data_IF_035160872960
#
_entry.id   IF_035160872960
#
_cell.length_a   1.000
_cell.length_b   1.000
_cell.length_c   1.000
_cell.angle_alpha   90.00
_cell.angle_beta   90.00
_cell.angle_gamma   90.00
#
_symmetry.space_group_name_H-M   'P 1'
#
loop_
_entity.id
_entity.type
_entity.pdbx_description
1 polymer ?
#
# COMPACT_ATOMS: atom_id res chain seq x y z
N UNK A 1 -16.14 19.63 27.98
CA UNK A 1 -15.66 18.53 27.48
C UNK A 1 -13.89 18.41 27.42
N UNK A 2 -13.91 17.36 28.58
CA UNK A 2 -13.05 16.74 29.34
C UNK A 2 -12.05 15.48 28.13
N UNK A 3 -10.97 15.84 27.56
CA UNK A 3 -10.20 14.61 26.67
C UNK A 3 -9.42 13.66 27.64
N UNK A 4 -10.03 12.84 27.50
CA UNK A 4 -9.80 11.44 27.92
C UNK A 4 -8.14 11.48 27.88
N UNK A 5 -7.40 10.82 28.65
CA UNK A 5 -5.85 10.72 28.71
C UNK A 5 -5.83 9.23 28.46
N UNK A 6 -5.50 8.85 27.35
CA UNK A 6 -5.11 7.25 27.38
C UNK A 6 -2.91 6.89 27.42
N UNK A 7 -3.09 7.67 28.37
CA UNK A 7 -1.72 7.04 28.63
C UNK A 7 -1.38 5.68 28.81
N UNK A 8 -0.91 4.97 27.44
CA UNK A 8 -0.57 3.64 27.23
C UNK A 8 0.69 3.36 28.85
N UNK A 9 0.49 2.53 29.67
CA UNK A 9 1.73 2.50 30.98
C UNK A 9 2.57 1.42 29.86
N UNK A 10 3.68 1.85 29.30
CA UNK A 10 5.00 1.33 29.20
C UNK A 10 5.83 1.51 30.64
N UNK A 11 6.19 0.22 31.13
CA UNK A 11 7.09 0.33 32.66
C UNK A 11 8.22 1.48 32.35
N UNK A 12 8.29 2.32 32.64
CA UNK A 12 9.23 3.09 32.53
C UNK A 12 9.79 3.33 33.89
N UNK A 13 11.21 2.34 33.74
CA UNK A 13 12.00 2.42 35.19
C UNK A 13 12.24 3.73 35.49
N UNK A 14 11.59 4.27 36.19
CA UNK A 14 11.87 5.49 37.31
C UNK A 14 12.96 5.32 37.93
N UNK A 15 14.51 5.14 37.24
CA UNK A 15 16.04 5.16 37.44
C UNK A 15 16.40 6.35 38.19
N UNK A 16 16.91 6.06 38.81
CA UNK A 16 17.85 6.85 40.11
C UNK A 16 18.32 7.83 39.40
N UNK A 17 18.20 9.44 39.44
CA UNK A 17 19.11 10.07 38.62
C UNK A 17 20.31 10.42 39.28
N UNK A 18 21.18 9.61 38.34
CA UNK A 18 22.30 10.05 38.20
C UNK A 18 23.76 9.29 38.08
N UNK A 19 23.54 8.01 36.95
CA UNK A 19 24.95 7.27 36.43
C UNK A 19 24.94 6.84 35.38
N UNK A 20 23.47 7.07 34.56
CA UNK A 20 22.60 6.07 33.52
C UNK A 20 22.05 6.96 32.70
N UNK A 21 22.75 6.28 31.03
CA UNK A 21 21.88 6.72 29.87
C UNK A 21 19.99 6.41 29.68
N UNK A 22 19.30 7.25 29.89
CA UNK A 22 17.44 6.37 30.25
C UNK A 22 17.51 5.70 28.98
N UNK A 23 18.26 5.45 27.81
CA UNK A 23 18.10 4.69 26.96
C UNK A 23 18.53 3.80 26.71
N UNK A 24 19.80 3.74 27.10
CA UNK A 24 20.85 2.55 26.45
C UNK A 24 22.17 2.09 28.04
N UNK A 25 21.39 2.69 28.69
CA UNK A 25 22.19 2.26 30.35
C UNK A 25 23.44 2.86 30.22
N UNK A 26 24.04 3.48 29.38
CA UNK A 26 25.57 3.91 29.03
C UNK A 26 25.99 4.63 30.67
N UNK A 27 26.95 4.56 31.15
CA UNK A 27 27.40 5.78 32.29
C UNK A 27 27.80 7.08 31.76
N UNK A 28 26.85 8.07 32.81
CA UNK A 28 27.10 9.54 32.30
C UNK A 28 27.63 10.18 33.44
N UNK A 29 27.84 11.52 33.33
CA UNK A 29 28.30 12.39 34.57
C UNK A 29 27.40 12.98 35.05
N UNK A 30 27.44 12.99 36.02
CA UNK A 30 26.05 14.15 36.92
C UNK A 30 25.14 15.08 36.36
N UNK A 31 24.18 15.48 36.71
CA UNK A 31 23.17 16.02 35.52
C UNK A 31 22.90 15.54 34.26
N UNK A 32 23.40 14.83 33.85
CA UNK A 32 22.77 14.05 32.22
C UNK A 32 21.92 13.10 32.48
N UNK A 33 21.43 12.90 31.49
CA UNK A 33 19.90 11.81 31.47
C UNK A 33 19.94 11.05 30.06
N UNK A 34 20.70 12.18 29.25
CA UNK A 34 21.55 11.39 27.62
C UNK A 34 22.17 11.84 27.10
N UNK A 35 22.66 10.50 26.53
CA UNK A 35 24.23 10.31 26.01
C UNK A 35 24.53 11.16 24.99
N UNK A 36 25.50 11.00 24.43
CA UNK A 36 26.01 12.12 23.15
C UNK A 36 24.99 11.03 22.03
N UNK A 37 25.73 9.61 22.31
CA UNK A 37 25.15 8.82 21.67
C UNK A 37 23.70 8.64 21.23
N UNK A 38 22.88 8.89 21.99
CA UNK A 38 21.76 8.66 22.12
C UNK A 38 20.80 10.19 21.54
N UNK A 39 21.58 11.21 22.19
CA UNK A 39 21.79 12.33 21.64
C UNK A 39 21.50 13.06 19.84
N UNK A 40 22.55 12.34 19.21
CA UNK A 40 22.77 12.49 18.01
C UNK A 40 21.82 12.22 17.45
N UNK A 41 20.87 10.59 17.34
CA UNK A 41 19.94 10.15 16.59
C UNK A 41 18.46 11.26 16.76
N UNK A 42 18.15 11.95 18.09
CA UNK A 42 17.40 13.03 18.26
C UNK A 42 17.57 14.34 17.63
N UNK A 43 18.62 14.75 17.52
CA UNK A 43 18.97 15.41 16.48
C UNK A 43 18.58 15.72 15.45
N UNK A 44 19.32 14.15 14.75
CA UNK A 44 18.70 13.85 13.13
C UNK A 44 17.10 14.07 12.91
N UNK A 45 16.32 13.01 14.33
CA UNK A 45 15.05 13.29 14.05
C UNK A 45 14.50 14.55 13.98
N UNK A 46 15.08 15.22 14.78
CA UNK A 46 14.37 16.77 14.91
C UNK A 46 14.90 17.62 13.57
N UNK A 47 16.11 17.25 12.91
CA UNK A 47 16.60 17.88 11.78
C UNK A 47 15.26 17.28 10.86
N UNK A 48 15.32 15.83 10.71
CA UNK A 48 14.24 15.20 9.60
C UNK A 48 12.87 15.96 9.44
N UNK A 49 12.24 16.29 11.09
CA UNK A 49 10.81 16.81 10.96
C UNK A 49 10.05 17.95 9.86
N UNK A 50 11.14 18.30 9.42
CA UNK A 50 10.31 19.45 7.92
C UNK A 50 10.95 18.73 6.94
N UNK A 51 11.56 17.96 6.51
CA UNK A 51 10.79 17.17 5.20
C UNK A 51 9.90 15.90 5.18
N UNK A 52 9.79 15.18 6.66
CA UNK A 52 8.60 14.15 6.92
C UNK A 52 7.28 15.20 7.19
N UNK A 53 6.70 16.39 7.51
CA UNK A 53 5.76 17.45 7.45
C UNK A 53 5.70 17.36 6.17
N UNK A 54 6.59 18.12 5.02
CA UNK A 54 6.17 18.63 4.15
C UNK A 54 5.36 17.19 2.75
N UNK A 55 6.38 16.09 3.29
CA UNK A 55 5.53 14.58 2.80
C UNK A 55 4.56 14.46 3.28
N UNK A 56 4.19 14.66 4.21
CA UNK A 56 2.69 14.07 5.21
C UNK A 56 1.82 14.86 4.85
N UNK A 57 2.10 16.32 4.58
CA UNK A 57 0.78 17.02 4.39
C UNK A 57 0.59 17.10 2.62
N UNK A 58 1.65 16.69 1.64
CA UNK A 58 1.48 16.59 0.80
C UNK A 58 1.10 15.05 0.53
N UNK A 59 1.18 14.28 1.10
CA UNK A 59 0.08 12.93 0.90
C UNK A 59 -1.43 12.92 1.59
N UNK A 60 -1.44 14.18 2.45
CA UNK A 60 -2.97 14.25 3.07
C UNK A 60 -3.51 15.14 2.32
N UNK A 61 -3.29 16.59 2.06
CA UNK A 61 -3.54 16.98 0.68
C UNK A 61 -3.97 16.60 -0.58
N UNK A 62 -3.21 15.72 -0.65
CA UNK A 62 -3.46 15.16 -2.44
C UNK A 62 -5.26 14.48 -1.87
N UNK A 63 -5.81 15.29 -2.87
CA UNK A 63 -7.11 14.38 -3.75
C UNK A 63 -6.25 13.33 -4.47
N UNK A 64 -5.79 12.26 -3.56
CA UNK A 64 -5.30 10.92 -4.65
C UNK A 64 -6.63 10.22 -4.59
N UNK A 65 -7.57 10.74 -6.05
CA UNK A 65 -8.32 10.51 -6.78
C UNK A 65 -7.28 10.01 -7.53
N UNK A 66 -6.73 8.53 -7.86
CA UNK A 66 -5.87 7.88 -8.44
C UNK A 66 -5.88 8.04 -9.54
N UNK A 67 -4.38 7.79 -10.09
CA UNK A 67 -4.06 7.86 -11.41
C UNK A 67 -5.23 6.97 -12.09
N UNK A 68 -6.49 6.47 -12.91
CA UNK A 68 -7.09 5.69 -13.48
C UNK A 68 -6.23 4.47 -13.42
N UNK A 69 -6.52 3.86 -13.36
CA UNK A 69 -5.91 2.55 -13.75
C UNK A 69 -6.60 2.02 -15.26
N UNK A 70 -5.76 2.52 -16.08
CA UNK A 70 -5.90 2.72 -17.27
C UNK A 70 -6.55 0.97 -17.94
N UNK A 71 -7.90 0.31 -17.92
CA UNK A 71 -8.05 -0.16 -17.77
C UNK A 71 -9.29 -1.35 -17.41
N UNK A 72 -9.43 -1.02 -15.92
CA UNK A 72 -10.55 -1.33 -14.85
C UNK A 72 -11.82 -1.60 -15.00
N UNK A 73 -12.53 -1.62 -15.76
CA UNK A 73 -13.72 -1.20 -15.98
C UNK A 73 -14.43 -2.24 -15.21
N UNK A 74 -15.56 -2.08 -13.85
CA UNK A 74 -16.14 -2.96 -13.80
C UNK A 74 -16.08 -3.34 -12.10
N UNK A 75 -15.46 -2.81 -11.46
CA UNK A 75 -15.61 -2.78 -9.88
C UNK A 75 -16.47 -1.76 -9.49
N UNK A 76 -17.28 -1.33 -8.34
CA UNK A 76 -17.24 -0.16 -7.68
C UNK A 76 -16.54 0.19 -7.41
N UNK A 77 -16.08 1.20 -8.22
CA UNK A 77 -15.12 2.13 -7.28
C UNK A 77 -15.99 3.15 -6.42
N UNK A 78 -15.66 2.13 -5.08
CA UNK A 78 -16.04 2.47 -3.67
C UNK A 78 -15.00 3.73 -3.59
N UNK A 79 -15.99 4.96 -3.56
CA UNK A 79 -15.20 6.84 -3.29
C UNK A 79 -14.38 6.97 -3.21
N UNK A 80 -13.05 6.26 -3.63
CA UNK A 80 -11.95 6.65 -2.68
C UNK A 80 -12.08 8.22 -1.23
N UNK A 81 -11.95 8.35 -0.53
CA UNK A 81 -12.24 9.52 0.18
C UNK A 81 -11.13 10.54 -0.06
N UNK A 82 -11.47 11.82 -0.27
CA UNK A 82 -11.05 12.97 -0.75
C UNK A 82 -9.68 13.21 -0.51
N UNK A 83 -9.44 12.35 0.55
CA UNK A 83 -8.15 12.79 1.40
C UNK A 83 -7.58 11.58 2.04
N UNK A 84 -6.51 11.55 2.08
CA UNK A 84 -5.73 10.54 3.25
C UNK A 84 -5.82 10.50 4.85
N UNK A 85 -6.88 10.20 5.26
CA UNK A 85 -7.21 10.47 6.76
C UNK A 85 -6.19 9.58 7.24
N UNK A 86 -5.39 8.70 7.48
CA UNK A 86 -4.49 8.34 7.98
C UNK A 86 -3.05 9.01 8.03
N UNK A 87 -2.68 9.54 7.08
CA UNK A 87 -1.63 10.50 7.19
C UNK A 87 -2.08 11.91 7.90
N UNK A 88 -3.38 12.21 7.66
CA UNK A 88 -3.96 13.67 8.71
C UNK A 88 -3.61 13.50 10.01
N UNK A 89 -3.72 11.93 10.45
CA UNK A 89 -4.44 11.22 11.62
C UNK A 89 -2.57 11.10 12.81
N UNK A 90 -1.43 11.08 11.85
CA UNK A 90 -0.13 10.82 11.74
C UNK A 90 0.51 12.19 11.78
N UNK A 91 -0.18 13.22 11.09
CA UNK A 91 0.60 14.39 11.14
C UNK A 91 0.03 15.28 11.99
N UNK A 92 -0.80 15.18 12.75
CA UNK A 92 -1.89 15.69 13.88
C UNK A 92 -1.05 15.07 15.11
N UNK A 93 -0.78 13.84 15.07
CA UNK A 93 -0.03 13.11 16.63
C UNK A 93 1.37 13.64 16.58
N UNK A 94 2.12 13.76 15.38
CA UNK A 94 3.22 14.73 15.08
C UNK A 94 3.34 15.66 16.05
N UNK A 95 2.07 16.35 15.51
CA UNK A 95 1.72 18.19 15.77
C UNK A 95 1.79 17.84 17.42
N UNK A 96 0.95 17.33 17.90
CA UNK A 96 0.63 16.95 19.34
C UNK A 96 1.84 16.74 20.04
N UNK A 97 2.49 15.77 20.11
CA UNK A 97 4.06 15.53 20.53
C UNK A 97 4.93 16.50 20.64
N UNK A 98 5.25 17.41 19.41
CA UNK A 98 5.99 18.35 19.30
C UNK A 98 5.96 19.29 20.53
N UNK A 99 4.13 19.93 20.18
CA UNK A 99 4.16 20.69 21.15
C UNK A 99 3.81 20.38 22.31
N UNK A 100 3.71 19.15 23.18
CA UNK A 100 3.55 18.60 24.27
C UNK A 100 5.37 19.21 24.94
N UNK A 101 6.05 18.16 24.29
CA UNK A 101 7.30 18.63 24.70
C UNK A 101 8.11 19.93 24.70
N UNK A 102 8.17 20.37 24.08
CA UNK A 102 8.07 21.93 23.85
C UNK A 102 7.68 22.65 25.19
N UNK A 103 6.51 22.33 25.29
CA UNK A 103 5.76 22.75 26.87
C UNK A 103 6.55 22.39 27.90
N UNK A 104 7.50 20.98 28.24
CA UNK A 104 7.53 21.52 29.00
C UNK A 104 9.25 21.63 29.81
N UNK A 105 9.36 22.51 28.48
CA UNK A 105 10.90 23.46 28.77
C UNK A 105 10.59 24.86 30.00
N UNK A 106 11.51 25.32 30.53
CA UNK A 106 10.66 26.32 31.31
C UNK A 106 10.71 27.42 30.46
N UNK A 107 11.28 27.43 28.85
CA UNK A 107 10.99 29.04 27.83
C UNK A 107 10.37 28.76 27.20
N UNK A 108 9.99 30.48 27.14
CA UNK A 108 8.45 30.73 25.77
C UNK A 108 9.38 30.69 24.44
N UNK A 109 8.59 28.96 23.84
CA UNK A 109 8.98 28.46 22.72
C UNK A 109 7.78 29.07 21.25
N UNK A 110 8.34 29.10 20.56
CA UNK A 110 7.27 29.55 19.19
C UNK A 110 6.16 28.76 19.21
N UNK A 111 5.59 29.78 19.11
CA UNK A 111 3.75 28.51 18.34
C UNK A 111 3.91 28.89 16.89
N UNK A 112 3.14 27.70 16.44
CA UNK A 112 3.29 27.11 14.92
C UNK A 112 2.98 25.43 14.67
N UNK A 113 3.62 25.25 13.30
CA UNK A 113 3.67 24.21 12.73
C UNK A 113 5.12 23.30 12.97
N UNK A 114 5.05 22.19 12.92
CA UNK A 114 5.86 20.91 13.53
C UNK A 114 7.65 21.66 13.46
N UNK A 115 7.75 22.29 11.61
CA UNK A 115 9.28 21.98 12.26
C UNK A 115 9.78 23.53 12.55
N UNK A 116 9.06 24.79 12.94
CA UNK A 116 9.50 25.48 13.68
C UNK A 116 9.68 25.05 15.02
N UNK A 117 8.83 24.46 15.59
CA UNK A 117 9.14 23.73 17.12
C UNK A 117 10.39 22.79 17.24
N UNK A 118 10.58 22.10 15.97
CA UNK A 118 11.18 21.09 15.77
C UNK A 118 12.65 21.85 15.70
N UNK A 119 13.50 22.54 15.19
CA UNK A 119 13.86 23.71 14.46
C UNK A 119 14.36 24.31 16.54
N UNK A 120 13.23 24.65 17.14
CA UNK A 120 13.83 25.37 17.92
C UNK A 120 13.91 24.09 18.92
N UNK A 121 13.46 23.19 19.85
CA UNK A 121 13.90 22.18 20.41
C UNK A 121 15.36 21.84 19.75
N UNK A 122 15.90 21.28 18.82
CA UNK A 122 17.32 21.52 18.23
C UNK A 122 17.95 22.43 18.93
N UNK A 123 17.78 23.74 18.89
CA UNK A 123 18.52 24.86 19.95
C UNK A 123 18.67 24.72 21.65
N UNK A 124 17.78 23.91 22.07
CA UNK A 124 17.59 23.61 23.59
C UNK A 124 18.11 22.49 23.54
N UNK A 125 18.83 21.55 22.65
CA UNK A 125 19.43 20.15 23.34
C UNK A 125 20.32 19.83 24.20
N UNK A 126 21.23 20.77 24.42
CA UNK A 126 22.04 21.38 25.89
C UNK A 126 21.55 21.06 27.07
N UNK A 127 19.67 21.64 27.59
CA UNK A 127 18.80 21.21 27.78
C UNK A 127 18.15 20.39 28.21
N UNK A 128 17.38 19.66 26.91
CA UNK A 128 17.02 18.83 26.88
C UNK A 128 17.36 17.24 27.43
N UNK A 129 18.73 17.25 26.95
CA UNK A 129 19.76 16.07 27.82
C UNK A 129 19.99 15.98 28.83
N UNK A 130 19.58 16.75 30.12
CA UNK A 130 19.75 17.00 31.51
C UNK A 130 18.36 16.86 31.65
N UNK A 131 16.74 16.57 31.03
CA UNK A 131 15.68 16.18 31.67
C UNK A 131 15.52 15.09 32.04
N UNK A 132 14.67 14.46 32.69
CA UNK A 132 14.67 13.36 32.67
C UNK A 132 13.84 12.31 32.29
N UNK A 133 12.85 13.28 31.28
CA UNK A 133 12.04 12.60 29.99
C UNK A 133 12.87 12.80 28.54
N UNK A 134 13.96 13.29 28.64
CA UNK A 134 14.83 13.06 27.52
C UNK A 134 14.90 11.77 26.64
N UNK A 135 14.49 10.66 27.43
CA UNK A 135 15.07 9.63 26.57
C UNK A 135 13.30 9.40 25.93
N UNK A 136 12.21 9.54 26.73
CA UNK A 136 11.04 9.56 26.07
C UNK A 136 10.42 10.24 24.93
N UNK A 137 10.99 11.35 25.02
CA UNK A 137 11.02 12.06 24.09
C UNK A 137 11.90 11.55 22.62
N UNK A 138 12.69 11.21 22.69
CA UNK A 138 13.71 10.46 21.68
C UNK A 138 12.75 9.27 20.93
N UNK A 139 12.17 8.73 21.65
CA UNK A 139 11.37 7.18 21.73
C UNK A 139 10.25 7.46 21.01
N UNK A 140 9.41 8.56 21.42
CA UNK A 140 7.77 9.08 20.52
C UNK A 140 8.42 9.74 19.84
N UNK A 141 9.35 10.64 19.30
CA UNK A 141 9.41 11.43 18.49
C UNK A 141 9.86 10.56 17.02
N UNK A 142 10.99 9.73 17.46
CA UNK A 142 11.08 8.86 16.12
C UNK A 142 9.65 7.74 16.01
N UNK A 143 9.54 7.28 17.20
CA UNK A 143 8.03 6.29 16.44
C UNK A 143 7.32 7.45 15.78
N UNK A 144 7.12 8.32 15.98
CA UNK A 144 5.90 9.32 15.52
C UNK A 144 6.36 9.75 13.94
N UNK A 145 7.10 9.96 13.84
CA UNK A 145 8.56 10.46 12.36
C UNK A 145 7.99 9.02 11.73
N UNK A 146 8.78 8.02 12.23
CA UNK A 146 8.51 6.12 11.19
C UNK A 146 6.87 6.30 11.00
N UNK A 147 6.12 6.54 11.82
CA UNK A 147 4.32 6.29 11.62
C UNK A 147 4.60 7.43 10.22
N UNK A 148 4.75 8.55 10.45
CA UNK A 148 4.64 9.73 9.59
C UNK A 148 5.05 9.10 7.82
N UNK A 149 6.09 8.32 8.20
CA UNK A 149 7.01 8.12 7.00
C UNK A 149 6.16 6.80 6.09
N UNK A 150 5.66 5.85 7.55
CA UNK A 150 4.76 4.70 6.76
C UNK A 150 3.36 5.21 6.21
N UNK A 151 2.78 6.30 6.30
CA UNK A 151 1.63 6.38 5.77
C UNK A 151 1.99 7.66 5.15
N UNK A 152 3.10 8.20 4.33
CA UNK A 152 3.38 8.36 3.12
C UNK A 152 3.73 7.68 2.37
N UNK A 153 4.70 6.55 2.44
CA UNK A 153 5.25 5.55 2.02
C UNK A 153 3.68 4.40 1.40
N UNK A 154 3.33 5.09 0.69
CA UNK A 154 1.88 4.03 0.01
C UNK A 154 3.17 2.85 -0.58
N UNK A 155 2.23 1.49 -0.16
CA UNK A 155 2.82 0.19 -0.36
C UNK A 155 2.42 0.30 -1.69
N UNK A 156 3.57 0.34 -3.08
CA UNK A 156 2.87 0.40 -4.45
C UNK A 156 2.13 -0.58 -5.00
N UNK A 157 1.09 -0.23 -5.34
CA UNK A 157 -0.18 -1.30 -5.98
C UNK A 157 0.24 -2.18 -6.10
N UNK A 158 -0.27 -3.17 -5.64
CA UNK A 158 0.13 -4.82 -5.66
C UNK A 158 -1.09 -5.54 -6.32
N UNK A 159 -0.68 -6.38 -7.44
CA UNK A 159 -1.15 -7.40 -8.75
C UNK A 159 -1.39 -8.04 -7.91
N UNK A 160 -2.26 -9.42 -8.09
CA UNK A 160 -1.89 -10.70 -8.07
C UNK A 160 -1.85 -11.32 -9.07
N UNK A 161 -1.26 -12.35 -9.57
CA UNK A 161 -0.57 -12.97 -10.42
C UNK A 161 -0.62 -14.32 -10.05
N UNK A 162 -2.03 -15.07 -9.42
CA UNK A 162 -2.19 -16.03 -9.29
C UNK A 162 -1.91 -16.98 -8.26
N UNK A 163 -1.69 -18.24 -8.16
CA UNK A 163 -1.40 -19.33 -7.06
C UNK A 163 -0.02 -19.64 -7.24
N UNK A 164 0.50 -19.74 -6.18
CA UNK A 164 1.71 -20.37 -6.41
C UNK A 164 2.40 -21.62 -6.73
N UNK A 165 2.87 -21.96 -7.35
CA UNK A 165 3.37 -23.49 -7.68
C UNK A 165 4.64 -24.09 -7.10
N UNK A 166 4.94 -23.10 -6.48
CA UNK A 166 6.24 -23.77 -5.08
C UNK A 166 5.83 -25.01 -4.26
N UNK A 167 6.46 -26.10 -3.91
CA UNK A 167 6.12 -26.75 -3.11
C UNK A 167 6.43 -26.68 -1.57
N UNK A 168 5.81 -26.81 -1.04
CA UNK A 168 5.73 -27.12 0.64
C UNK A 168 5.79 -28.07 1.34
N UNK A 169 7.06 -29.02 1.60
CA UNK A 169 6.78 -30.19 2.24
C UNK A 169 6.24 -31.32 1.63
N UNK A 170 6.26 -31.14 0.38
CA UNK A 170 5.60 -32.17 -0.74
C UNK A 170 4.31 -32.22 -1.47
N UNK A 171 3.45 -30.70 -0.49
CA UNK A 171 2.15 -30.16 -0.82
C UNK A 171 2.48 -28.93 -1.69
N UNK A 172 1.50 -28.57 -2.63
CA UNK A 172 1.37 -27.33 -3.57
C UNK A 172 1.62 -26.08 -2.64
N UNK A 173 2.16 -25.25 -2.57
CA UNK A 173 2.12 -24.05 -1.79
C UNK A 173 0.14 -23.49 -2.62
N UNK A 174 -0.49 -23.62 -1.41
CA UNK A 174 -1.63 -22.39 -1.76
C UNK A 174 -2.02 -20.70 -1.52
N UNK A 175 -0.49 -20.60 -1.32
CA UNK A 175 -0.20 -18.77 -1.64
C UNK A 175 -0.15 -18.32 -2.33
N UNK A 176 -0.68 -16.90 -2.57
CA UNK A 176 -1.08 -16.26 -3.94
C UNK A 176 0.65 -15.54 -4.39
N UNK A 177 0.39 -15.32 -5.37
CA UNK A 177 2.27 -14.30 -6.11
C UNK A 177 1.62 -13.32 -6.17
N UNK A 178 2.21 -12.40 -5.33
CA UNK A 178 1.71 -10.72 -5.36
C UNK A 178 3.12 -10.03 -6.27
N UNK A 179 3.17 -9.00 -6.93
CA UNK A 179 3.87 -7.92 -7.66
C UNK A 179 3.55 -6.85 -7.41
N UNK A 180 4.50 -5.73 -7.15
CA UNK A 180 4.21 -4.52 -7.14
C UNK A 180 3.58 -3.81 -9.39
N UNK A 181 2.70 -2.86 -9.38
CA UNK A 181 2.03 -2.91 -10.56
C UNK A 181 3.27 -2.35 -11.53
N UNK A 182 4.40 -3.28 -12.66
CA UNK A 182 5.80 -2.75 -13.26
C UNK A 182 6.47 -3.44 -12.34
N UNK A 183 6.52 -4.10 -11.65
CA UNK A 183 7.46 -4.84 -11.04
C UNK A 183 8.46 -6.14 -11.84
N UNK A 184 9.13 -6.14 -11.81
CA UNK A 184 10.18 -7.23 -12.48
C UNK A 184 9.57 -8.85 -11.85
N UNK A 185 9.63 -8.66 -10.32
CA UNK A 185 9.30 -9.80 -9.71
C UNK A 185 8.19 -10.16 -8.49
N UNK A 186 7.73 -11.33 -8.87
CA UNK A 186 6.52 -11.67 -8.14
C UNK A 186 7.05 -12.47 -7.00
N UNK A 187 6.21 -12.10 -5.68
CA UNK A 187 6.54 -12.91 -4.37
C UNK A 187 5.07 -13.85 -3.92
N UNK A 188 5.46 -15.01 -3.24
CA UNK A 188 4.80 -15.54 -2.69
C UNK A 188 4.46 -15.03 -1.42
N UNK A 189 3.04 -14.69 -0.57
CA UNK A 189 3.32 -14.29 1.03
C UNK A 189 3.44 -15.28 1.58
N UNK A 190 3.05 -16.61 1.22
CA UNK A 190 2.90 -17.47 2.23
C UNK A 190 4.35 -18.00 2.25
N UNK A 191 4.80 -18.53 1.11
CA UNK A 191 6.25 -19.41 0.84
C UNK A 191 7.34 -18.38 0.73
N UNK A 192 7.33 -17.10 0.18
CA UNK A 192 8.47 -16.50 -0.39
C UNK A 192 9.29 -16.54 -1.65
N UNK A 193 8.72 -17.49 -2.40
CA UNK A 193 9.14 -17.91 -3.53
C UNK A 193 8.82 -16.71 -4.45
N UNK A 194 9.58 -16.57 -5.34
CA UNK A 194 9.95 -15.54 -6.01
C UNK A 194 10.18 -15.68 -7.86
N UNK A 195 9.19 -15.55 -8.66
CA UNK A 195 8.86 -15.71 -10.10
C UNK A 195 8.66 -14.39 -11.05
N UNK A 196 9.21 -14.35 -11.97
CA UNK A 196 9.37 -13.45 -13.17
C UNK A 196 7.74 -12.76 -13.01
N UNK A 197 7.72 -11.35 -13.03
CA UNK A 197 6.10 -10.79 -13.27
C UNK A 197 5.35 -11.00 -14.85
N UNK A 198 6.11 -10.75 -15.61
CA UNK A 198 6.13 -10.63 -17.05
C UNK A 198 5.68 -12.51 -17.31
N UNK A 199 6.49 -13.07 -16.73
CA UNK A 199 6.44 -14.87 -17.48
C UNK A 199 5.38 -15.21 -17.12
N UNK A 200 5.01 -15.01 -15.72
CA UNK A 200 3.53 -15.41 -14.68
C UNK A 200 2.77 -14.59 -15.26
N UNK A 201 2.49 -13.30 -15.81
CA UNK A 201 1.31 -12.51 -16.92
C UNK A 201 1.26 -13.37 -18.18
N UNK A 202 2.05 -13.69 -18.64
CA UNK A 202 2.13 -14.19 -19.50
C UNK A 202 1.54 -15.66 -19.85
N UNK A 203 1.82 -16.70 -18.92
CA UNK A 203 1.00 -17.80 -18.28
C UNK A 203 -0.30 -17.30 -17.94
N UNK A 204 -0.49 -16.12 -17.07
CA UNK A 204 -2.00 -16.41 -16.67
C UNK A 204 -2.79 -15.41 -18.10
N UNK A 205 -2.17 -15.36 -19.08
CA UNK A 205 -3.21 -14.52 -20.06
C UNK A 205 -3.17 -15.74 -21.12
N UNK A 206 -2.67 -16.94 -21.34
CA UNK A 206 -2.62 -18.18 -22.06
C UNK A 206 -3.68 -18.97 -21.66
N UNK A 207 -3.48 -18.76 -20.12
CA UNK A 207 -4.71 -20.16 -19.57
C UNK A 207 -5.91 -19.28 -19.51
N UNK A 208 -6.11 -18.35 -19.21
CA UNK A 208 -7.25 -17.26 -19.48
C UNK A 208 -7.71 -17.60 -20.64
N UNK A 209 -7.05 -17.50 -22.08
CA UNK A 209 -7.82 -18.04 -23.26
C UNK A 209 -8.57 -19.38 -23.22
N UNK A 210 -8.49 -20.20 -22.09
CA UNK A 210 -9.05 -21.86 -22.22
C UNK A 210 -9.78 -22.01 -20.94
N UNK A 211 -10.14 -20.71 -20.45
CA UNK A 211 -10.67 -20.84 -19.27
C UNK A 211 -12.72 -21.31 -19.91
N UNK A 212 -13.24 -21.99 -19.12
CA UNK A 212 -14.37 -22.34 -19.71
C UNK A 212 -15.10 -21.55 -18.41
N UNK A 213 -16.34 -21.17 -19.30
CA UNK A 213 -17.59 -20.03 -18.52
C UNK A 213 -18.79 -19.94 -19.23
N UNK A 214 -19.68 -19.60 -19.21
CA UNK A 214 -20.64 -19.73 -19.35
C UNK A 214 -21.00 -18.58 -20.45
N UNK A 215 -21.42 -17.75 -21.61
CA UNK A 215 -21.36 -17.04 -23.10
C UNK A 215 -21.90 -16.04 -22.30
N UNK A 216 -22.14 -15.48 -21.23
CA UNK A 216 -22.49 -13.77 -21.10
C UNK A 216 -21.73 -13.62 -20.37
N UNK A 217 -20.77 -14.30 -19.33
CA UNK A 217 -19.18 -14.06 -18.52
C UNK A 217 -18.37 -13.98 -19.74
N UNK A 218 -18.14 -14.67 -20.36
CA UNK A 218 -17.09 -14.61 -21.49
C UNK A 218 -17.21 -13.51 -22.64
N UNK A 219 -18.47 -12.83 -22.80
CA UNK A 219 -19.11 -11.94 -23.85
C UNK A 219 -18.74 -10.63 -22.31
N UNK A 220 -18.83 -10.48 -21.38
CA UNK A 220 -18.32 -9.39 -20.61
C UNK A 220 -17.16 -9.43 -20.43
N UNK A 221 -16.39 -10.45 -20.07
CA UNK A 221 -15.04 -10.39 -19.94
C UNK A 221 -14.17 -10.15 -20.99
N UNK A 222 -14.20 -10.28 -22.28
CA UNK A 222 -13.78 -9.74 -23.89
C UNK A 222 -14.09 -8.10 -24.00
N UNK A 223 -15.69 -7.77 -23.64
CA UNK A 223 -16.04 -6.55 -24.16
C UNK A 223 -15.15 -5.21 -22.76
N UNK A 224 -15.02 -6.00 -21.86
CA UNK A 224 -14.40 -5.15 -20.56
C UNK A 224 -12.85 -4.94 -20.04
N UNK A 225 -12.24 -6.30 -20.79
CA UNK A 225 -10.75 -6.46 -21.53
C UNK A 225 -10.34 -5.58 -22.56
N UNK A 226 -11.34 -5.14 -23.62
CA UNK A 226 -11.04 -4.36 -24.54
C UNK A 226 -10.72 -5.40 -25.67
N UNK A 227 -10.86 -6.55 -25.57
CA UNK A 227 -10.21 -7.02 -26.27
C UNK A 227 -11.28 -7.31 -27.61
N UNK A 228 -12.58 -7.39 -27.65
CA UNK A 228 -13.86 -7.52 -28.84
C UNK A 228 -14.78 -6.96 -27.98
N UNK A 229 -15.70 -6.11 -28.74
CA UNK A 229 -17.20 -5.29 -28.54
C UNK A 229 -18.13 -6.63 -28.94
N UNK A 230 -18.97 -7.37 -27.61
CA UNK A 230 -19.41 -8.31 -28.47
C UNK A 230 -20.85 -8.30 -27.42
N UNK A 231 -21.62 -7.96 -28.23
CA UNK A 231 -23.25 -8.30 -27.59
C UNK A 231 -23.75 -9.68 -27.53
N UNK A 232 -23.84 -10.41 -25.99
CA UNK A 232 -24.29 -11.13 -25.95
C UNK A 232 -25.96 -11.52 -26.95
N UNK A 233 -26.52 -11.23 -27.21
CA UNK A 233 -27.26 -11.21 -28.44
C UNK A 233 -26.94 -11.79 -29.59
N UNK A 234 -25.37 -10.94 -29.76
CA UNK A 234 -24.99 -11.29 -31.08
C UNK A 234 -24.00 -12.80 -30.93
N UNK A 235 -23.65 -13.14 -29.45
CA UNK A 235 -23.05 -14.20 -29.12
C UNK A 235 -24.03 -15.41 -29.19
N UNK A 236 -24.79 -15.31 -28.67
CA UNK A 236 -26.06 -16.69 -28.97
C UNK A 236 -26.91 -16.44 -30.56
N UNK A 237 -26.96 -15.95 -30.90
CA UNK A 237 -26.94 -15.95 -32.64
C UNK A 237 -26.01 -16.90 -33.40
N UNK A 238 -24.32 -16.79 -32.93
CA UNK A 238 -23.59 -17.44 -33.66
C UNK A 238 -23.76 -18.95 -33.16
N UNK A 239 -23.91 -19.16 -31.69
CA UNK A 239 -24.44 -20.78 -31.14
C UNK A 239 -25.65 -21.24 -31.71
N UNK A 240 -26.67 -20.70 -32.47
CA UNK A 240 -27.68 -20.83 -33.17
C UNK A 240 -27.66 -21.26 -34.60
N UNK A 241 -26.38 -20.65 -35.03
CA UNK A 241 -26.03 -20.90 -36.29
C UNK A 241 -25.10 -21.98 -36.35
N UNK A 242 -24.91 -22.72 -35.68
CA UNK A 242 -23.54 -23.40 -35.88
C UNK A 242 -22.19 -22.80 -35.84
N UNK A 243 -21.41 -21.41 -35.60
CA UNK A 243 -20.56 -20.44 -35.88
C UNK A 243 -19.44 -21.00 -34.67
N UNK A 244 -20.31 -21.24 -33.38
CA UNK A 244 -19.56 -21.03 -32.40
C UNK A 244 -20.32 -22.60 -31.54
N UNK A 245 -19.76 -23.26 -31.52
CA UNK A 245 -19.59 -25.07 -30.47
C UNK A 245 -19.53 -24.95 -29.22
N UNK A 246 -20.23 -25.31 -28.23
CA UNK A 246 -19.53 -25.61 -27.05
C UNK A 246 -18.64 -26.41 -26.79
N UNK A 247 -17.63 -25.56 -25.53
CA UNK A 247 -16.69 -26.62 -25.45
C UNK A 247 -16.63 -27.64 -23.94
N UNK A 248 -17.95 -27.86 -23.53
CA UNK A 248 -17.85 -28.55 -22.48
C UNK A 248 -19.61 -27.68 -22.41
N UNK A 249 -19.97 -29.46 -21.28
CA UNK A 249 -21.16 -29.23 -20.65
C UNK A 249 -21.11 -29.25 -19.26
N UNK A 250 -21.61 -27.91 -18.41
CA UNK A 250 -21.84 -28.28 -17.38
C UNK A 250 -22.51 -29.38 -16.22
N UNK A 251 -22.34 -30.44 -15.85
CA UNK A 251 -22.94 -31.64 -15.22
C UNK A 251 -24.20 -31.04 -14.40
N UNK A 252 -24.17 -29.78 -13.55
CA UNK A 252 -24.91 -29.66 -12.33
C UNK A 252 -26.27 -28.50 -13.14
N UNK A 253 -25.48 -27.61 -13.81
CA UNK A 253 -26.60 -26.97 -14.65
C UNK A 253 -27.32 -27.49 -15.76
N UNK A 254 -25.98 -28.28 -16.25
CA UNK A 254 -26.51 -28.84 -17.78
C UNK A 254 -26.57 -27.81 -19.22
N UNK A 255 -25.49 -26.95 -18.96
CA UNK A 255 -25.67 -25.19 -19.72
C UNK A 255 -24.27 -25.76 -20.35
N UNK A 256 -24.30 -24.78 -21.26
CA UNK A 256 -23.14 -25.18 -22.23
C UNK A 256 -22.15 -24.32 -21.83
N UNK A 257 -20.55 -24.95 -21.85
CA UNK A 257 -19.51 -23.76 -21.62
C UNK A 257 -18.58 -23.83 -23.01
N UNK A 258 -18.24 -22.66 -22.83
CA UNK A 258 -17.10 -21.88 -24.18
C UNK A 258 -16.23 -21.41 -23.58
N UNK A 259 -15.27 -21.31 -24.19
CA UNK A 259 -13.76 -20.78 -23.99
C UNK A 259 -13.62 -18.98 -24.77
N UNK A 260 -13.15 -18.38 -23.66
CA UNK A 260 -13.29 -17.16 -24.56
C UNK A 260 -11.93 -17.13 -26.02
N UNK A 261 -10.95 -17.95 -26.47
CA UNK A 261 -10.49 -18.29 -27.58
C UNK A 261 -11.41 -18.45 -28.98
N UNK A 262 -12.81 -19.81 -28.46
CA UNK A 262 -13.60 -19.73 -29.19
C UNK A 262 -14.13 -18.79 -29.70
N UNK A 263 -15.17 -18.25 -28.67
CA UNK A 263 -15.86 -16.63 -28.93
C UNK A 263 -15.00 -15.53 -29.79
N UNK A 264 -13.59 -15.52 -29.34
CA UNK A 264 -13.00 -14.34 -29.97
C UNK A 264 -12.50 -15.19 -31.57
N UNK A 265 -12.31 -16.32 -31.82
CA UNK A 265 -12.13 -16.85 -33.08
C UNK A 265 -13.85 -16.49 -34.09
N UNK A 266 -14.94 -17.01 -33.62
CA UNK A 266 -16.31 -16.54 -33.94
C UNK A 266 -16.20 -15.41 -34.60
N UNK A 267 -15.89 -14.37 -33.62
CA UNK A 267 -16.05 -13.05 -33.86
C UNK A 267 -15.41 -12.19 -34.90
N UNK A 268 -13.90 -12.84 -35.13
CA UNK A 268 -13.47 -12.47 -35.74
C UNK A 268 -13.70 -13.10 -36.90
N UNK A 269 -14.78 -13.76 -37.77
CA UNK A 269 -15.06 -14.29 -38.66
C UNK A 269 -15.79 -13.64 -39.04
N UNK A 270 -16.58 -12.64 -38.91
CA UNK A 270 -17.73 -11.99 -38.78
C UNK A 270 -17.05 -10.25 -39.68
N UNK A 271 -17.93 -9.73 -40.26
CA UNK A 271 -17.49 -8.73 -41.08
C UNK A 271 -17.33 -7.82 -40.04
N UNK A 272 -17.26 -7.73 -39.12
CA UNK A 272 -17.49 -6.19 -38.05
C UNK A 272 -15.33 -6.78 -36.82
N UNK A 273 -15.71 -8.18 -36.85
CA UNK A 273 -13.86 -8.32 -36.60
C UNK A 273 -12.78 -8.26 -37.62
N UNK A 274 -13.22 -8.78 -38.79
CA UNK A 274 -12.24 -8.47 -39.42
C UNK A 274 -11.85 -6.98 -40.00
N UNK A 275 -12.83 -6.23 -40.06
CA UNK A 275 -12.78 -4.51 -39.90
C UNK A 275 -11.85 -4.33 -38.73
N UNK A 276 -11.82 -4.81 -37.14
CA UNK A 276 -10.71 -4.30 -36.11
C UNK A 276 -9.91 -4.72 -36.18
N UNK A 277 -9.44 -5.87 -36.92
CA UNK A 277 -8.47 -6.88 -37.22
C UNK A 277 -7.53 -5.72 -38.23
N UNK A 278 -7.87 -5.53 -39.28
CA UNK A 278 -6.90 -4.63 -40.41
C UNK A 278 -6.99 -3.18 -39.92
N UNK A 279 -7.90 -2.79 -39.24
CA UNK A 279 -7.31 -1.24 -38.10
C UNK A 279 -6.06 -1.31 -37.39
N UNK A 280 -5.83 -2.68 -36.63
CA UNK A 280 -4.84 -3.20 -35.48
C UNK A 280 -3.68 -3.75 -36.10
N UNK A 281 -3.66 -3.50 -37.83
CA UNK A 281 -2.38 -4.25 -38.09
C UNK A 281 -1.49 -3.27 -38.92
N UNK A 282 -2.30 -1.71 -39.22
CA UNK A 282 -1.62 -0.73 -39.69
C UNK A 282 -0.74 0.41 -38.81
#
# INVERSE_FOLDING_TARGET
MHASQVITGGSHSTGSPGTECGNCEAPLHDGFTLCHQCTTPLEEDLRAVAGVWEDIMVSGSRLDVGAPSVGGSGGHAGSREPANLDALDKAQTLRVILGGWKSQLPTVGPFGEPPVIAKWLLTQIPFIRKMEWAATLKEELREALNDCRYATDRSAERVSLGECWNEIGGLPCGGTMMSIVGGKIAKCRLCGATDGSRERQRWLISEAWHVQAFLPDIARWLTTSGHARIDIKKARNWVNAGKLEPDACDVDTRRELYTPAAVIAAYRETPTGRREQLANAA
#
